data_IF_342597418263
#
_entry.id   IF_342597418263
#
_cell.length_a   1.000
_cell.length_b   1.000
_cell.length_c   1.000
_cell.angle_alpha   90.00
_cell.angle_beta   90.00
_cell.angle_gamma   90.00
#
_symmetry.space_group_name_H-M   'P 1'
#
loop_
_entity.id
_entity.type
_entity.pdbx_description
1 polymer ?
#
# COMPACT_ATOMS: atom_id res chain seq x y z
N UNK A 1 26.89 21.12 7.41
CA UNK A 1 25.21 21.04 7.04
C UNK A 1 24.81 20.13 7.62
N UNK A 2 23.59 20.12 7.68
CA UNK A 2 22.37 19.24 8.44
C UNK A 2 22.27 18.44 7.25
N UNK A 3 22.54 16.59 6.96
CA UNK A 3 22.58 16.18 6.36
C UNK A 3 21.09 15.45 6.18
N UNK A 4 20.51 15.39 7.13
CA UNK A 4 19.22 14.69 7.63
C UNK A 4 18.88 15.39 9.03
N UNK A 5 17.29 15.37 9.29
CA UNK A 5 16.67 15.46 9.94
C UNK A 5 14.76 15.07 10.57
N UNK A 6 14.58 14.79 11.19
CA UNK A 6 13.09 14.11 11.36
C UNK A 6 12.95 13.77 13.05
N UNK A 7 11.52 12.99 13.18
CA UNK A 7 10.97 13.00 14.46
C UNK A 7 11.45 11.47 14.81
N UNK A 8 12.07 11.79 15.58
CA UNK A 8 13.22 10.15 15.73
C UNK A 8 11.92 9.54 17.06
N UNK A 9 12.06 8.38 16.98
CA UNK A 9 10.97 7.47 17.35
C UNK A 9 11.52 6.75 18.08
N UNK A 10 11.40 6.45 19.69
CA UNK A 10 12.07 5.64 20.70
C UNK A 10 12.07 4.42 20.07
N UNK A 11 12.63 3.59 20.49
CA UNK A 11 12.67 1.76 20.17
C UNK A 11 12.19 1.26 18.47
N UNK A 12 12.54 2.48 17.97
CA UNK A 12 12.63 1.98 16.29
C UNK A 12 13.39 1.39 15.50
N UNK A 13 13.33 -0.20 15.50
CA UNK A 13 14.54 -1.15 15.37
C UNK A 13 14.29 -1.06 13.69
N UNK A 14 13.29 -0.73 13.15
CA UNK A 14 12.70 -0.54 11.69
C UNK A 14 13.72 0.23 10.49
N UNK A 15 13.66 1.83 11.15
CA UNK A 15 14.30 2.54 9.73
C UNK A 15 15.70 2.32 10.20
N UNK A 16 16.17 1.79 9.28
CA UNK A 16 17.57 1.81 8.83
C UNK A 16 18.03 2.54 8.18
N UNK A 17 19.57 3.43 8.37
CA UNK A 17 20.05 4.02 8.13
C UNK A 17 21.65 3.61 7.19
N UNK A 18 21.75 3.70 5.83
CA UNK A 18 22.79 3.72 5.67
C UNK A 18 24.09 5.04 5.23
N UNK A 19 25.43 4.54 6.14
CA UNK A 19 26.42 5.39 5.82
C UNK A 19 27.56 4.65 5.04
N UNK A 20 27.93 5.64 3.86
CA UNK A 20 29.71 5.03 3.25
C UNK A 20 30.10 6.51 4.16
N UNK A 21 31.03 6.61 4.88
CA UNK A 21 32.15 7.08 5.23
C UNK A 21 33.70 6.86 5.06
N UNK A 22 34.63 7.96 5.38
CA UNK A 22 36.21 7.48 5.06
C UNK A 22 36.27 7.57 6.35
N UNK A 23 37.36 6.48 7.26
CA UNK A 23 38.00 6.61 8.53
C UNK A 23 39.18 8.00 8.09
N UNK A 24 39.16 9.01 8.80
CA UNK A 24 40.57 9.81 8.72
C UNK A 24 41.83 9.33 9.11
N UNK A 25 41.98 7.62 9.50
CA UNK A 25 43.06 7.69 10.70
C UNK A 25 43.68 6.67 8.72
N UNK A 26 43.15 6.13 8.72
CA UNK A 26 43.26 4.88 7.63
C UNK A 26 43.18 5.40 6.05
N UNK A 27 42.38 6.43 5.47
CA UNK A 27 41.65 7.01 4.47
C UNK A 27 40.74 5.84 3.91
N UNK A 28 40.50 4.92 4.34
CA UNK A 28 39.84 3.55 3.95
C UNK A 28 38.27 4.29 3.89
N UNK A 29 37.44 3.39 3.20
CA UNK A 29 35.66 3.86 3.05
C UNK A 29 35.24 3.04 3.51
N UNK A 30 34.26 2.49 4.86
CA UNK A 30 33.55 1.71 5.06
C UNK A 30 32.03 2.03 4.84
N UNK A 31 31.54 0.74 4.58
CA UNK A 31 29.65 0.86 4.87
C UNK A 31 29.16 0.21 5.57
N UNK A 32 28.21 0.54 6.29
CA UNK A 32 27.32 0.24 7.69
C UNK A 32 25.76 0.51 7.21
N UNK A 33 25.02 -0.08 7.62
CA UNK A 33 23.49 -0.28 7.97
C UNK A 33 23.00 0.28 9.49
N UNK A 34 22.56 0.61 10.06
CA UNK A 34 22.62 0.94 11.71
C UNK A 34 20.95 1.33 11.88
N UNK A 35 20.30 0.82 12.87
CA UNK A 35 19.51 1.43 13.83
C UNK A 35 20.11 2.73 14.68
N UNK A 36 19.02 3.81 15.28
CA UNK A 36 18.75 4.42 16.31
C UNK A 36 17.64 4.51 17.10
N UNK A 37 18.06 3.11 17.61
CA UNK A 37 17.11 2.71 19.04
C UNK A 37 16.92 3.59 19.97
N UNK A 38 18.02 4.35 20.88
CA UNK A 38 17.91 5.07 21.91
C UNK A 38 19.31 5.99 21.46
N UNK A 39 18.79 7.58 22.12
CA UNK A 39 19.69 8.24 22.07
C UNK A 39 19.20 9.07 23.59
N UNK A 40 19.90 10.17 23.86
CA UNK A 40 20.03 10.96 25.16
C UNK A 40 20.16 12.48 24.37
N UNK A 41 19.40 13.19 24.84
CA UNK A 41 19.11 14.30 24.97
C UNK A 41 20.65 15.41 24.99
N UNK A 42 20.74 16.18 23.97
CA UNK A 42 22.11 17.09 23.61
C UNK A 42 23.43 16.40 23.74
N UNK A 43 23.07 14.89 23.27
CA UNK A 43 24.71 14.24 23.29
C UNK A 43 24.73 14.00 22.05
N UNK A 44 26.09 14.19 21.44
CA UNK A 44 26.62 14.44 20.26
C UNK A 44 27.10 12.63 20.05
N UNK A 45 26.82 11.79 18.71
CA UNK A 45 27.70 10.69 18.72
C UNK A 45 27.64 10.46 17.51
N UNK A 46 29.62 9.97 17.33
CA UNK A 46 30.28 9.62 15.91
C UNK A 46 29.39 8.44 15.17
N UNK A 47 29.03 8.93 14.01
CA UNK A 47 28.82 7.98 13.20
C UNK A 47 30.04 7.40 12.34
N UNK A 48 31.39 7.57 12.60
CA UNK A 48 32.65 7.26 12.03
C UNK A 48 33.22 6.47 13.22
N UNK A 49 34.27 6.43 13.17
CA UNK A 49 35.80 5.36 14.18
C UNK A 49 35.80 6.37 15.45
N UNK A 50 35.82 7.94 14.82
CA UNK A 50 36.62 8.91 15.76
C UNK A 50 37.82 9.75 15.27
N UNK A 51 38.12 9.35 14.13
CA UNK A 51 39.56 9.69 13.31
C UNK A 51 38.96 11.16 13.49
N UNK A 52 39.77 12.08 13.49
CA UNK A 52 40.02 13.46 13.04
C UNK A 52 39.97 13.14 11.24
N UNK A 53 39.16 14.35 10.61
CA UNK A 53 39.30 14.32 9.22
C UNK A 53 38.03 12.99 8.82
N UNK A 54 37.41 12.52 9.56
CA UNK A 54 36.75 11.39 9.26
C UNK A 54 35.42 12.49 8.09
N UNK A 55 35.25 11.48 7.23
CA UNK A 55 33.81 12.63 6.57
C UNK A 55 33.09 11.47 5.88
N UNK A 56 31.53 12.14 5.92
CA UNK A 56 30.57 11.23 5.32
C UNK A 56 30.34 11.27 3.99
N UNK A 57 30.53 10.36 3.06
CA UNK A 57 30.22 10.51 1.35
C UNK A 57 28.83 10.39 1.45
N UNK A 58 28.07 9.62 1.45
CA UNK A 58 27.00 8.68 1.31
C UNK A 58 26.19 8.93 2.73
N UNK A 59 24.52 9.17 2.19
CA UNK A 59 23.36 8.85 3.90
C UNK A 59 22.42 9.14 3.25
N UNK A 60 21.42 7.40 3.09
CA UNK A 60 19.96 7.24 3.27
C UNK A 60 19.40 7.01 4.12
N UNK A 61 17.93 7.03 4.28
CA UNK A 61 16.89 6.76 5.61
C UNK A 61 16.10 6.02 4.75
N UNK A 62 16.09 4.73 5.13
CA UNK A 62 15.30 3.76 4.74
C UNK A 62 14.31 3.23 5.83
N UNK A 63 12.71 3.66 5.74
CA UNK A 63 12.00 3.43 7.17
C UNK A 63 11.31 2.22 7.54
N UNK A 64 11.64 1.45 5.77
CA UNK A 64 11.06 0.18 6.38
C UNK A 64 12.34 -0.96 6.26
N UNK A 65 13.58 -0.45 6.50
CA UNK A 65 15.02 -1.01 6.33
C UNK A 65 15.38 -1.92 4.94
N UNK A 66 14.87 -0.68 4.09
CA UNK A 66 14.96 -1.16 2.39
C UNK A 66 16.43 -1.30 1.92
N UNK A 67 16.81 -2.19 1.26
CA UNK A 67 17.83 -2.22 0.82
C UNK A 67 18.48 -1.04 -0.39
N UNK A 68 19.63 -1.28 -1.01
CA UNK A 68 20.01 -0.49 -1.35
C UNK A 68 21.30 -0.35 -2.34
N UNK A 69 21.45 -0.03 -3.61
CA UNK A 69 22.26 -0.32 -4.56
C UNK A 69 23.14 1.02 -4.59
N UNK A 70 24.32 1.28 -4.47
CA UNK A 70 25.01 2.49 -4.75
C UNK A 70 26.00 2.31 -6.03
N UNK A 71 25.86 3.28 -6.67
CA UNK A 71 27.35 2.91 -7.45
C UNK A 71 28.47 4.48 -7.02
N UNK A 72 29.26 3.72 -7.12
CA UNK A 72 31.02 4.06 -6.36
C UNK A 72 32.12 4.84 -7.17
N UNK A 73 32.15 5.66 -7.24
CA UNK A 73 33.06 6.28 -8.41
C UNK A 73 34.28 6.50 -7.37
N UNK A 74 35.68 6.07 -7.47
CA UNK A 74 36.55 6.53 -7.03
C UNK A 74 37.42 7.08 -7.87
N UNK A 75 38.51 7.86 -7.28
CA UNK A 75 39.40 8.84 -7.71
C UNK A 75 39.82 8.57 -9.56
N UNK A 76 40.25 9.30 -9.99
CA UNK A 76 40.53 9.04 -11.39
C UNK A 76 42.12 8.52 -10.93
N UNK A 77 42.96 9.27 -10.10
CA UNK A 77 44.28 8.98 -9.84
C UNK A 77 44.71 7.93 -9.21
N UNK A 78 43.74 7.23 -8.56
CA UNK A 78 43.89 6.09 -7.90
C UNK A 78 44.18 4.63 -8.35
N UNK A 79 44.91 3.92 -7.79
CA UNK A 79 45.65 2.43 -8.60
C UNK A 79 44.44 1.53 -8.73
N UNK A 80 43.09 1.79 -8.31
CA UNK A 80 42.37 0.69 -8.40
C UNK A 80 42.02 0.19 -9.94
N UNK A 81 42.28 -0.73 -10.68
CA UNK A 81 41.94 -1.32 -11.73
C UNK A 81 40.13 -1.20 -12.36
N UNK A 82 39.62 -1.51 -11.35
CA UNK A 82 37.84 -0.98 -11.50
C UNK A 82 38.00 0.09 -10.56
N UNK A 83 37.54 1.37 -11.18
CA UNK A 83 37.15 2.89 -10.54
C UNK A 83 35.92 2.75 -10.67
N UNK A 84 34.74 2.47 -11.22
CA UNK A 84 33.17 2.55 -10.92
C UNK A 84 32.60 0.91 -10.37
N UNK A 85 31.77 0.80 -9.60
CA UNK A 85 31.62 -0.43 -9.12
C UNK A 85 30.27 -0.02 -8.51
N UNK A 86 29.50 -1.39 -7.96
CA UNK A 86 28.10 -1.23 -7.17
C UNK A 86 28.35 -1.84 -5.83
N UNK A 87 27.83 -1.58 -5.01
CA UNK A 87 27.86 -1.58 -3.29
C UNK A 87 26.64 -1.80 -3.25
N UNK A 88 26.39 -3.50 -2.31
CA UNK A 88 25.19 -3.33 -2.39
C UNK A 88 24.83 -3.16 -0.76
N UNK A 89 24.22 -2.53 -0.10
CA UNK A 89 23.86 -2.11 1.37
C UNK A 89 22.88 -3.58 1.70
N UNK A 90 22.03 -4.55 1.41
CA UNK A 90 21.37 -5.62 1.69
C UNK A 90 22.42 -6.93 2.22
N UNK A 91 23.21 -6.21 1.73
CA UNK A 91 24.51 -8.01 1.90
C UNK A 91 24.94 -7.50 3.29
N UNK A 92 25.04 -6.07 3.66
CA UNK A 92 25.65 -5.56 5.30
C UNK A 92 24.62 -6.27 6.35
N UNK A 93 24.64 -6.43 7.59
CA UNK A 93 23.33 -6.96 8.39
C UNK A 93 23.47 -5.25 9.43
N UNK A 94 22.16 -5.58 9.87
CA UNK A 94 21.79 -4.03 10.37
C UNK A 94 22.54 -4.37 11.65
N UNK A 95 22.78 -3.10 12.02
CA UNK A 95 23.66 -3.40 13.69
C UNK A 95 23.03 -1.85 14.22
N UNK A 96 24.05 -1.68 15.52
CA UNK A 96 23.75 -0.34 15.98
C UNK A 96 24.54 0.83 15.67
N UNK A 97 24.34 1.67 15.93
CA UNK A 97 25.42 3.51 15.53
C UNK A 97 26.64 3.59 15.18
N UNK A 98 26.90 2.82 16.51
CA UNK A 98 28.32 2.20 17.37
C UNK A 98 29.00 1.61 16.20
N UNK A 99 28.36 0.86 15.21
CA UNK A 99 29.59 0.20 14.57
C UNK A 99 30.24 0.51 13.21
N UNK A 100 31.34 -0.07 13.29
CA UNK A 100 32.42 0.29 12.34
C UNK A 100 31.71 0.35 10.83
N UNK A 101 31.04 -0.83 10.42
CA UNK A 101 30.62 -0.79 9.10
C UNK A 101 31.99 -1.99 8.94
N UNK A 102 31.49 -2.32 7.44
CA UNK A 102 32.30 -3.08 6.84
C UNK A 102 33.45 -2.17 5.52
N UNK A 103 34.46 -3.31 5.22
CA UNK A 103 35.58 -2.23 4.55
C UNK A 103 34.82 -2.31 2.98
N UNK A 104 34.39 -1.00 2.47
CA UNK A 104 33.91 -1.18 0.83
C UNK A 104 35.35 -0.89 -0.37
N UNK A 105 36.06 0.28 0.39
CA UNK A 105 37.27 0.71 -0.17
C UNK A 105 38.46 0.89 0.19
N UNK A 106 39.85 0.58 -0.09
CA UNK A 106 40.75 1.20 0.76
C UNK A 106 41.60 2.34 -0.30
N UNK A 107 40.62 2.46 -1.80
CA UNK A 107 40.91 3.65 -2.41
C UNK A 107 39.90 4.78 -2.30
N UNK A 108 40.27 5.91 -2.46
CA UNK A 108 39.53 7.65 -2.60
C UNK A 108 38.71 7.36 -3.39
N UNK A 109 37.44 7.42 -2.62
CA UNK A 109 36.29 7.60 -3.16
C UNK A 109 36.23 9.29 -4.01
N UNK A 110 35.41 9.13 -4.53
CA UNK A 110 34.99 10.64 -5.21
C UNK A 110 33.76 11.00 -5.39
N UNK A 111 33.13 10.37 -5.65
CA UNK A 111 31.11 10.28 -5.63
C UNK A 111 29.99 8.82 -5.69
N UNK A 112 29.59 8.80 -4.91
CA UNK A 112 28.54 7.73 -4.71
C UNK A 112 27.28 8.31 -5.33
N UNK A 113 26.50 7.68 -5.73
CA UNK A 113 25.52 7.59 -6.55
C UNK A 113 24.09 6.30 -6.06
N UNK A 114 22.73 7.09 -5.64
CA UNK A 114 21.54 5.57 -5.59
C UNK A 114 21.66 5.53 -6.77
N UNK A 115 21.70 4.20 -7.13
CA UNK A 115 21.24 2.93 -8.11
C UNK A 115 19.74 2.75 -8.27
N UNK A 116 19.45 1.73 -7.04
CA UNK A 116 18.17 0.87 -7.07
C UNK A 116 18.32 1.16 -5.40
N UNK A 117 16.43 1.77 -5.15
CA UNK A 117 16.41 1.02 -4.02
C UNK A 117 15.49 -0.61 -3.92
N UNK A 118 15.55 -1.04 -3.27
CA UNK A 118 15.46 -2.35 -3.05
C UNK A 118 13.95 -2.69 -2.24
N UNK A 119 13.82 -4.21 -2.22
CA UNK A 119 12.43 -4.40 -1.23
C UNK A 119 12.88 -4.29 0.08
N UNK A 120 12.26 -4.38 1.27
CA UNK A 120 12.37 -4.52 2.50
C UNK A 120 13.44 -5.71 2.91
N UNK A 121 14.21 -5.51 3.43
CA UNK A 121 15.09 -6.59 4.00
C UNK A 121 14.15 -7.34 5.50
N UNK A 122 13.52 -6.52 6.32
CA UNK A 122 12.85 -6.71 7.12
C UNK A 122 11.25 -7.25 6.93
N UNK A 123 10.81 -7.10 5.35
CA UNK A 123 9.36 -7.76 5.18
C UNK A 123 8.64 -6.87 5.01
N UNK A 124 7.10 -7.06 4.99
CA UNK A 124 5.75 -6.71 4.72
C UNK A 124 5.67 -6.10 6.12
N UNK A 125 5.03 -4.81 6.28
CA UNK A 125 4.34 -4.28 7.59
C UNK A 125 2.67 -4.34 7.38
N UNK A 126 2.02 -4.71 8.70
CA UNK A 126 0.66 -4.66 8.81
C UNK A 126 0.29 -3.24 9.07
N UNK A 127 -0.49 -2.52 8.23
CA UNK A 127 -1.21 -1.21 8.54
C UNK A 127 -2.31 -0.96 8.71
N UNK A 128 -2.65 -0.05 9.58
CA UNK A 128 -4.11 0.06 9.96
C UNK A 128 -4.12 1.85 10.20
N UNK A 129 -5.65 2.27 9.65
CA UNK A 129 -5.96 3.72 9.54
C UNK A 129 -6.54 4.28 10.83
N UNK A 130 -6.43 5.14 11.62
CA UNK A 130 -7.47 5.01 13.37
C UNK A 130 -8.40 6.14 12.38
N UNK A 131 -9.77 5.61 12.34
CA UNK A 131 -11.20 6.11 12.09
C UNK A 131 -11.33 7.43 12.08
N UNK A 132 -11.07 7.91 13.20
CA UNK A 132 -11.65 9.24 13.63
C UNK A 132 -10.44 10.52 13.65
N UNK A 133 -9.08 10.17 13.03
CA UNK A 133 -7.95 10.83 12.91
C UNK A 133 -7.50 11.06 11.47
N UNK A 134 -7.58 9.93 11.08
CA UNK A 134 -7.08 9.50 10.08
C UNK A 134 -5.68 9.23 9.70
N UNK A 135 -5.08 9.08 10.68
CA UNK A 135 -3.71 8.77 11.10
C UNK A 135 -3.22 7.61 10.62
N UNK A 136 -1.99 7.49 9.83
CA UNK A 136 -1.36 5.91 9.28
C UNK A 136 -1.17 5.11 10.87
N UNK A 137 -0.89 3.70 11.53
CA UNK A 137 -0.55 2.95 11.93
C UNK A 137 -0.10 1.66 12.02
N UNK A 138 1.03 1.13 12.41
CA UNK A 138 1.30 0.04 13.04
C UNK A 138 0.74 -0.95 14.04
N UNK A 139 -0.05 -0.53 15.08
CA UNK A 139 -0.43 -0.85 16.55
C UNK A 139 -1.49 -1.44 16.17
N UNK A 140 -1.86 -2.22 15.61
CA UNK A 140 -3.20 -2.99 15.46
C UNK A 140 -4.43 -2.30 15.54
N UNK A 141 -4.80 -0.87 15.22
CA UNK A 141 -5.27 0.71 15.47
C UNK A 141 -6.68 0.77 14.29
N UNK A 142 -7.52 0.34 14.56
CA UNK A 142 -8.49 1.16 13.83
C UNK A 142 -9.08 0.17 12.58
N UNK A 143 -8.73 1.07 11.40
CA UNK A 143 -9.13 0.14 9.94
C UNK A 143 -8.12 -0.57 9.24
N UNK A 144 -8.25 -2.04 9.61
CA UNK A 144 -7.07 -2.65 8.85
C UNK A 144 -6.90 -2.27 6.90
N UNK A 145 -5.50 -1.97 6.27
CA UNK A 145 -5.53 -1.22 5.10
C UNK A 145 -4.67 -2.84 4.45
N UNK A 146 -4.21 -3.91 5.10
CA UNK A 146 -3.00 -4.86 4.58
C UNK A 146 -1.86 -4.94 5.05
N UNK A 147 -0.84 -5.26 4.32
CA UNK A 147 0.55 -5.75 4.34
C UNK A 147 1.06 -4.43 3.69
N UNK A 148 1.80 -4.18 3.54
CA UNK A 148 2.58 -3.06 3.08
C UNK A 148 4.16 -3.44 2.78
N UNK A 149 4.42 -3.33 1.76
CA UNK A 149 6.30 -3.26 1.67
C UNK A 149 6.37 -2.68 0.76
N UNK A 150 7.60 -2.46 0.15
CA UNK A 150 8.45 -1.35 -0.48
C UNK A 150 7.56 -1.16 -2.20
N UNK A 151 7.16 -0.15 -2.21
CA UNK A 151 6.47 0.01 -3.57
C UNK A 151 4.92 -0.37 -3.40
N UNK A 152 4.27 -0.80 -2.35
CA UNK A 152 3.11 -0.86 -2.31
C UNK A 152 2.15 0.41 -1.99
N UNK A 153 1.24 0.48 -2.65
CA UNK A 153 0.32 1.02 -3.03
C UNK A 153 -1.02 1.60 -2.20
N UNK A 154 -1.52 2.79 -1.58
CA UNK A 154 -2.87 2.49 -1.09
C UNK A 154 -3.90 2.74 -2.53
N UNK A 155 -4.76 2.17 -2.51
CA UNK A 155 -6.54 2.74 -2.99
C UNK A 155 -7.10 3.78 -2.06
N UNK A 156 -7.51 4.74 -2.61
CA UNK A 156 -8.71 5.51 -2.23
C UNK A 156 -9.76 5.94 -2.65
N UNK A 157 -10.71 5.58 -2.19
CA UNK A 157 -12.47 5.90 -3.06
C UNK A 157 -13.00 6.89 -2.49
N UNK A 158 -13.49 8.19 -3.05
CA UNK A 158 -14.18 9.30 -2.24
C UNK A 158 -15.46 9.23 -2.50
N UNK A 159 -15.85 9.92 -1.50
CA UNK A 159 -17.99 9.98 -1.09
C UNK A 159 -17.72 10.81 -3.11
N UNK A 160 -16.96 12.00 -3.09
CA UNK A 160 -17.29 12.73 -4.67
C UNK A 160 -16.93 11.92 -5.88
N UNK A 161 -17.19 10.50 -5.72
CA UNK A 161 -17.27 9.77 -6.99
C UNK A 161 -15.48 10.00 -7.50
N UNK A 162 -14.68 10.25 -6.84
CA UNK A 162 -12.82 9.91 -7.83
C UNK A 162 -12.48 8.79 -6.98
N UNK A 163 -11.20 8.41 -7.74
CA UNK A 163 -10.47 7.29 -6.59
C UNK A 163 -9.53 7.59 -7.06
N UNK A 164 -8.05 7.34 -6.23
CA UNK A 164 -6.91 7.88 -6.10
C UNK A 164 -6.01 6.84 -6.46
N UNK A 165 -4.80 6.93 -6.68
CA UNK A 165 -3.59 5.55 -6.00
C UNK A 165 -2.52 6.56 -5.60
N UNK A 166 -1.75 5.69 -4.40
CA UNK A 166 -0.94 6.83 -3.80
C UNK A 166 0.30 6.10 -3.20
N UNK A 167 1.44 6.30 -2.79
CA UNK A 167 2.22 5.35 -2.58
C UNK A 167 2.36 5.26 -0.88
N UNK A 168 2.41 4.57 -0.07
CA UNK A 168 2.40 4.26 1.03
C UNK A 168 3.54 5.28 1.73
N UNK A 169 2.94 6.33 2.30
CA UNK A 169 3.31 6.98 3.81
C UNK A 169 3.05 6.92 4.92
N UNK A 170 3.40 6.22 6.36
CA UNK A 170 3.14 6.69 7.57
C UNK A 170 2.81 7.42 7.91
N UNK A 171 3.67 8.38 7.80
CA UNK A 171 3.19 10.55 7.93
C UNK A 171 1.97 10.89 7.45
N UNK A 172 1.59 10.53 6.53
CA UNK A 172 0.41 10.66 5.76
C UNK A 172 -1.01 10.53 6.53
N UNK A 173 -2.00 11.77 6.32
CA UNK A 173 -3.22 11.87 7.36
C UNK A 173 -4.22 12.03 6.59
N UNK A 174 -5.26 11.17 6.64
CA UNK A 174 -6.15 11.14 5.46
C UNK A 174 -7.71 11.73 6.18
N UNK A 175 -8.51 12.36 5.50
CA UNK A 175 -9.47 12.64 5.80
C UNK A 175 -11.05 11.82 5.95
N UNK A 176 -11.26 10.69 7.27
CA UNK A 176 -11.94 9.77 7.05
C UNK A 176 -13.76 9.77 6.48
N UNK A 177 -14.13 10.88 6.71
CA UNK A 177 -15.45 11.75 6.09
C UNK A 177 -15.80 12.17 4.87
N UNK A 178 -14.25 12.44 4.05
CA UNK A 178 -14.38 12.31 2.90
C UNK A 178 -14.34 10.58 2.18
N UNK A 179 -14.02 9.63 2.82
CA UNK A 179 -13.63 8.47 2.17
C UNK A 179 -14.71 7.57 1.99
N UNK A 180 -15.25 6.48 0.74
CA UNK A 180 -15.69 5.71 0.89
C UNK A 180 -14.98 4.34 1.22
N UNK A 181 -13.89 4.11 1.06
CA UNK A 181 -12.92 3.15 1.07
C UNK A 181 -11.24 3.98 0.57
N UNK A 182 -10.51 2.92 1.75
CA UNK A 182 -8.75 3.01 1.81
C UNK A 182 -8.31 1.51 2.27
N UNK A 183 -7.46 1.24 1.27
CA UNK A 183 -7.00 -0.23 1.55
C UNK A 183 -5.60 -0.25 0.51
N UNK A 184 -4.72 -1.28 0.51
CA UNK A 184 -3.96 -2.28 0.03
C UNK A 184 -4.38 -1.66 -1.86
N UNK A 185 -3.76 -1.56 -2.72
CA UNK A 185 -4.12 -1.50 -3.99
C UNK A 185 -3.64 -2.45 -4.71
N UNK A 186 -4.43 -2.92 -5.34
CA UNK A 186 -4.00 -4.62 -6.46
C UNK A 186 -4.80 -3.82 -7.37
N UNK A 187 -3.97 -3.87 -8.65
CA UNK A 187 -4.48 -3.92 -9.78
C UNK A 187 -6.12 -4.32 -10.18
N UNK A 188 -6.00 -5.45 -10.06
CA UNK A 188 -6.91 -6.87 -10.37
C UNK A 188 -8.24 -6.31 -9.57
N UNK A 189 -8.14 -5.31 -8.49
CA UNK A 189 -8.84 -5.20 -8.03
C UNK A 189 -10.23 -4.91 -8.61
N UNK A 190 -11.59 -4.94 -8.38
CA UNK A 190 -12.55 -4.51 -9.73
C UNK A 190 -13.27 -3.48 -8.54
N UNK A 191 -13.72 -2.37 -8.96
CA UNK A 191 -14.26 -1.36 -8.09
C UNK A 191 -15.72 -1.19 -8.78
N UNK A 192 -16.71 -2.13 -7.85
CA UNK A 192 -18.36 -1.80 -8.01
C UNK A 192 -18.95 -0.23 -7.43
N UNK A 193 -19.56 -0.13 -8.00
CA UNK A 193 -19.95 1.52 -7.92
C UNK A 193 -21.44 1.68 -8.55
N UNK A 194 -22.11 2.53 -7.64
CA UNK A 194 -23.72 2.66 -7.99
C UNK A 194 -23.89 4.48 -8.03
N UNK A 195 -24.15 4.94 -8.70
CA UNK A 195 -24.28 6.47 -8.98
C UNK A 195 -25.58 7.12 -9.90
N UNK A 196 -26.19 8.41 -9.46
CA UNK A 196 -26.74 8.96 -10.55
C UNK A 196 -26.10 9.69 -10.99
N UNK A 197 -26.63 9.23 -12.60
CA UNK A 197 -25.74 9.93 -13.63
C UNK A 197 -26.71 11.16 -13.67
N UNK A 198 -26.01 12.17 -13.86
CA UNK A 198 -26.61 13.41 -13.85
C UNK A 198 -27.40 13.95 -15.37
N UNK A 199 -26.55 13.74 -16.36
CA UNK A 199 -26.82 14.38 -18.00
C UNK A 199 -28.30 13.35 -17.98
N UNK A 200 -28.17 11.89 -17.68
CA UNK A 200 -29.57 11.53 -18.27
C UNK A 200 -30.59 11.16 -17.29
N UNK A 201 -30.21 11.70 -16.02
CA UNK A 201 -30.65 11.57 -14.54
C UNK A 201 -31.49 9.87 -14.32
N UNK A 202 -30.09 9.23 -14.61
CA UNK A 202 -30.38 7.78 -14.35
C UNK A 202 -29.95 7.31 -13.13
N UNK A 203 -30.09 6.29 -12.53
CA UNK A 203 -29.01 5.50 -11.65
C UNK A 203 -28.60 4.17 -12.72
N UNK A 204 -27.22 4.29 -12.58
CA UNK A 204 -26.24 3.29 -13.44
C UNK A 204 -25.46 2.68 -12.62
N UNK A 205 -25.10 1.49 -12.50
CA UNK A 205 -24.51 0.39 -12.07
C UNK A 205 -22.89 -0.03 -12.72
N UNK A 206 -21.62 0.46 -12.32
CA UNK A 206 -20.44 0.39 -13.21
C UNK A 206 -19.40 -0.16 -12.11
N UNK A 207 -18.72 -1.51 -12.98
CA UNK A 207 -17.77 -2.26 -12.56
C UNK A 207 -16.45 -1.87 -13.49
N UNK A 208 -15.24 -1.95 -12.84
CA UNK A 208 -14.06 -1.19 -13.28
C UNK A 208 -12.47 -1.78 -12.96
N UNK A 209 -11.44 -1.67 -13.00
CA UNK A 209 -10.57 -1.75 -12.79
C UNK A 209 -9.80 -0.36 -12.83
N UNK A 210 -8.59 -0.16 -11.61
CA UNK A 210 -8.13 1.20 -11.92
C UNK A 210 -6.91 0.83 -13.15
N UNK A 211 -6.92 1.69 -14.14
CA UNK A 211 -5.96 1.66 -15.43
C UNK A 211 -5.10 2.46 -15.68
N UNK A 212 -5.28 3.90 -14.35
CA UNK A 212 -4.52 5.08 -14.31
C UNK A 212 -2.74 4.46 -14.19
N UNK A 213 -1.92 5.00 -14.30
CA UNK A 213 -0.45 4.64 -13.94
C UNK A 213 0.22 6.24 -13.13
N UNK A 214 -1.10 6.86 -13.09
CA UNK A 214 -0.11 8.37 -12.24
C UNK A 214 -0.78 7.85 -10.76
N UNK A 215 0.11 8.15 -9.97
CA UNK A 215 -0.37 8.38 -8.31
C UNK A 215 -0.05 9.85 -8.10
N UNK A 216 -0.92 9.83 -6.92
CA UNK A 216 -1.08 11.14 -6.37
C UNK A 216 -2.25 12.18 -7.20
N UNK A 217 -3.23 11.34 -7.72
CA UNK A 217 -3.84 11.97 -8.49
C UNK A 217 -5.52 11.25 -8.42
N UNK A 218 -6.12 12.68 -8.43
CA UNK A 218 -7.82 11.99 -7.83
C UNK A 218 -8.15 12.16 -9.51
N UNK A 219 -8.94 10.81 -9.87
CA UNK A 219 -9.14 10.50 -10.86
C UNK A 219 -11.26 10.36 -10.84
N UNK A 220 -11.93 11.31 -11.34
CA UNK A 220 -13.43 11.23 -11.58
C UNK A 220 -13.99 10.28 -12.38
N UNK A 221 -14.47 9.16 -11.65
CA UNK A 221 -15.10 8.43 -12.26
C UNK A 221 -16.69 8.31 -12.92
N UNK A 222 -16.96 9.08 -12.24
CA UNK A 222 -18.42 9.47 -12.72
C UNK A 222 -18.39 10.42 -13.62
N UNK A 223 -19.73 11.20 -13.64
CA UNK A 223 -19.60 11.90 -15.07
C UNK A 223 -19.68 13.48 -14.72
N UNK A 224 -18.99 14.35 -15.44
CA UNK A 224 -18.92 16.05 -14.82
C UNK A 224 -19.84 16.70 -15.61
N UNK A 225 -21.16 16.11 -14.48
CA UNK A 225 -22.34 16.96 -13.95
C UNK A 225 -22.20 17.27 -12.43
N UNK A 226 -23.03 18.56 -12.50
CA UNK A 226 -23.04 19.36 -10.99
C UNK A 226 -24.00 17.87 -10.14
N UNK A 227 -25.08 17.20 -11.25
CA UNK A 227 -26.21 16.32 -10.19
C UNK A 227 -25.46 14.94 -9.73
N UNK A 228 -24.24 14.54 -10.76
CA UNK A 228 -23.69 13.17 -10.43
C UNK A 228 -23.41 12.57 -9.45
N UNK A 229 -23.95 11.99 -8.72
CA UNK A 229 -23.68 11.62 -6.97
C UNK A 229 -23.40 10.18 -7.06
N UNK A 230 -22.13 9.78 -6.38
CA UNK A 230 -21.87 8.60 -5.78
C UNK A 230 -23.21 7.79 -4.78
N UNK A 231 -23.36 6.70 -5.06
CA UNK A 231 -24.58 6.38 -3.73
C UNK A 231 -24.17 5.09 -3.11
N UNK A 232 -23.12 4.25 -3.69
CA UNK A 232 -22.38 3.38 -2.93
C UNK A 232 -21.18 2.87 -4.06
N UNK A 233 -19.98 2.61 -3.41
CA UNK A 233 -18.86 1.86 -3.77
C UNK A 233 -18.50 0.50 -2.97
N UNK A 234 -17.79 -0.51 -3.70
CA UNK A 234 -17.46 -1.67 -2.63
C UNK A 234 -16.25 -2.11 -3.92
N UNK A 235 -15.17 -2.56 -2.80
CA UNK A 235 -14.10 -3.72 -3.68
C UNK A 235 -14.68 -5.01 -3.18
N UNK A 236 -15.37 -5.35 -2.79
CA UNK A 236 -16.06 -6.66 -2.48
C UNK A 236 -16.10 -7.39 -4.05
N UNK A 237 -15.52 -8.76 -4.28
CA UNK A 237 -15.51 -9.44 -5.86
C UNK A 237 -17.36 -9.35 -6.34
N UNK A 238 -17.97 -9.53 -5.04
CA UNK A 238 -19.62 -9.77 -5.69
C UNK A 238 -20.54 -9.16 -4.56
N UNK A 239 -20.40 -8.06 -4.37
CA UNK A 239 -20.86 -6.99 -3.91
C UNK A 239 -22.30 -7.04 -3.55
N UNK A 240 -23.36 -7.45 -2.81
CA UNK A 240 -25.13 -7.27 -3.08
C UNK A 240 -25.26 -5.91 -2.52
N UNK A 241 -26.08 -5.67 -3.16
CA UNK A 241 -26.77 -4.09 -2.48
C UNK A 241 -28.13 -4.30 -2.48
N UNK A 242 -28.84 -3.75 -1.12
CA UNK A 242 -30.19 -3.44 -0.66
C UNK A 242 -29.93 -1.86 -1.38
N UNK A 243 -31.60 -1.45 -1.73
CA UNK A 243 -31.91 -0.43 -2.68
C UNK A 243 -33.59 -0.01 -2.17
N UNK A 244 -33.59 1.17 -2.11
CA UNK A 244 -35.08 1.91 -2.25
C UNK A 244 -35.55 3.12 -2.77
N UNK A 245 -36.69 2.74 -3.85
CA UNK A 245 -37.09 4.11 -4.66
C UNK A 245 -38.67 4.26 -4.37
N UNK A 246 -39.07 5.21 -5.08
CA UNK A 246 -40.41 6.01 -4.65
C UNK A 246 -41.14 6.20 -6.32
N UNK A 247 -41.55 5.27 -6.20
CA UNK A 247 -42.77 5.33 -7.20
C UNK A 247 -44.35 5.69 -6.77
N UNK A 248 -44.88 6.45 -7.42
CA UNK A 248 -46.27 7.04 -7.08
C UNK A 248 -46.34 7.11 -5.01
N UNK A 249 -45.82 7.79 -4.70
CA UNK A 249 -46.06 7.97 -3.68
C UNK A 249 -45.59 6.80 -2.39
N UNK A 250 -45.40 5.14 -3.19
CA UNK A 250 -45.03 4.38 -2.51
C UNK A 250 -43.81 3.82 -2.33
N UNK A 251 -43.24 4.24 -1.17
CA UNK A 251 -41.40 3.09 -1.21
C UNK A 251 -41.32 1.75 -1.43
N UNK A 252 -40.65 1.39 -2.58
CA UNK A 252 -40.31 0.01 -2.63
C UNK A 252 -38.69 -0.55 -2.28
N UNK A 253 -38.47 -1.90 -2.52
CA UNK A 253 -37.55 -2.24 -1.70
C UNK A 253 -36.37 -2.83 -2.86
N UNK A 254 -35.72 -2.69 -3.64
CA UNK A 254 -34.82 -3.88 -4.25
C UNK A 254 -33.50 -4.29 -3.41
N UNK A 255 -33.09 -5.31 -4.33
CA UNK A 255 -31.53 -6.25 -4.12
C UNK A 255 -31.10 -6.49 -5.57
N UNK A 256 -29.78 -6.22 -5.71
CA UNK A 256 -29.23 -6.51 -6.77
C UNK A 256 -27.76 -6.97 -6.32
N UNK A 257 -27.39 -8.13 -7.38
CA UNK A 257 -25.64 -8.73 -7.16
C UNK A 257 -25.12 -7.89 -8.28
N UNK A 258 -23.89 -6.77 -8.14
CA UNK A 258 -23.71 -5.80 -8.90
C UNK A 258 -22.49 -6.33 -9.71
N UNK A 259 -21.85 -7.92 -9.53
CA UNK A 259 -21.36 -8.59 -10.11
C UNK A 259 -22.09 -9.62 -11.26
N UNK A 260 -23.02 -10.01 -11.06
CA UNK A 260 -23.94 -10.62 -11.93
C UNK A 260 -24.67 -9.62 -13.14
N UNK A 261 -25.04 -8.07 -12.90
CA UNK A 261 -25.64 -7.12 -13.43
C UNK A 261 -24.92 -6.29 -14.10
N UNK A 262 -23.57 -6.45 -14.50
CA UNK A 262 -22.57 -5.64 -15.35
C UNK A 262 -21.41 -6.59 -15.14
N UNK A 263 -20.70 -7.13 -16.76
CA UNK A 263 -19.26 -7.06 -16.35
C UNK A 263 -18.27 -5.70 -16.46
N UNK A 264 -17.08 -6.04 -16.34
CA UNK A 264 -15.99 -4.81 -15.48
C UNK A 264 -16.24 -4.34 -17.23
N UNK A 265 -16.24 -2.96 -17.18
CA UNK A 265 -15.91 -2.05 -18.21
C UNK A 265 -14.53 -1.41 -17.91
N UNK A 266 -14.07 -0.64 -18.62
CA UNK A 266 -13.26 0.58 -18.86
C UNK A 266 -13.70 1.62 -17.82
N UNK A 267 -12.89 2.31 -16.87
CA UNK A 267 -12.87 3.48 -16.20
C UNK A 267 -13.72 4.68 -16.36
N UNK A 268 -13.80 4.81 -17.50
CA UNK A 268 -14.22 5.79 -17.90
C UNK A 268 -15.61 5.63 -18.96
N UNK A 269 -16.07 4.28 -18.70
CA UNK A 269 -17.71 3.61 -19.18
C UNK A 269 -18.38 4.06 -17.98
N UNK A 270 -19.89 4.51 -18.76
CA UNK A 270 -20.98 4.91 -17.55
C UNK A 270 -21.62 4.13 -17.34
N UNK A 271 -21.61 2.96 -17.24
CA UNK A 271 -22.39 1.57 -17.00
C UNK A 271 -24.03 1.10 -17.36
N UNK A 272 -24.00 0.28 -16.82
CA UNK A 272 -25.58 -0.43 -17.10
C UNK A 272 -26.52 0.82 -16.02
N UNK A 273 -27.83 1.12 -17.04
CA UNK A 273 -28.88 1.16 -16.20
C UNK A 273 -29.57 0.50 -15.38
N UNK A 274 -29.29 1.18 -14.23
CA UNK A 274 -30.37 0.31 -13.25
C UNK A 274 -31.99 0.90 -12.88
N UNK A 275 -31.70 2.19 -13.26
CA UNK A 275 -33.14 2.56 -13.02
C UNK A 275 -33.03 4.20 -13.41
N UNK A 276 -34.54 4.64 -14.09
CA UNK A 276 -34.85 5.67 -14.48
C UNK A 276 -34.76 7.01 -13.51
N UNK A 277 -34.55 6.59 -12.25
CA UNK A 277 -34.80 7.43 -11.20
C UNK A 277 -33.74 7.30 -10.23
N UNK A 278 -33.60 8.30 -9.48
CA UNK A 278 -32.42 8.09 -8.13
C UNK A 278 -33.05 6.99 -7.04
N UNK A 279 -32.18 6.48 -6.69
CA UNK A 279 -32.03 5.55 -5.67
C UNK A 279 -32.22 6.29 -4.42
N UNK A 280 -32.35 5.62 -3.43
CA UNK A 280 -32.12 5.88 -2.11
C UNK A 280 -32.16 4.75 -1.14
N UNK A 281 -31.32 5.34 0.35
CA UNK A 281 -30.86 3.94 1.22
C UNK A 281 -30.18 2.98 0.24
N UNK A 282 -29.32 3.32 -0.39
CA UNK A 282 -28.09 2.22 -1.33
C UNK A 282 -27.10 1.52 -0.12
N UNK A 283 -27.22 0.03 0.36
CA UNK A 283 -26.56 -0.14 1.51
C UNK A 283 -26.07 -1.46 0.51
N UNK A 284 -24.55 -2.04 1.44
CA UNK A 284 -24.26 -3.52 1.20
C UNK A 284 -25.46 -4.29 2.06
N UNK A 285 -25.55 -5.50 1.32
CA UNK A 285 -25.65 -6.74 2.30
C UNK A 285 -24.58 -7.46 2.70
N UNK A 286 -24.83 -7.64 4.01
CA UNK A 286 -23.77 -8.90 4.18
C UNK A 286 -24.22 -10.34 3.77
N UNK A 287 -23.15 -10.56 2.82
CA UNK A 287 -23.47 -12.07 2.05
C UNK A 287 -23.91 -12.93 3.29
N UNK A 288 -24.49 -14.00 3.26
CA UNK A 288 -24.65 -14.91 3.91
C UNK A 288 -23.01 -15.58 3.27
N UNK A 289 -22.52 -15.83 4.56
CA UNK A 289 -21.01 -16.67 5.09
C UNK A 289 -21.02 -17.94 4.04
N UNK A 290 -20.74 -18.12 2.64
CA UNK A 290 -20.47 -19.11 2.11
C UNK A 290 -19.23 -20.01 2.26
N UNK A 291 -20.02 -21.17 3.34
CA UNK A 291 -18.74 -21.80 4.39
C UNK A 291 -18.33 -22.38 5.77
N UNK A 292 -20.31 -22.82 5.58
CA UNK A 292 -20.00 -23.84 6.63
C UNK A 292 -20.76 -25.35 5.94
N UNK A 293 -20.41 -25.49 4.69
CA UNK A 293 -20.81 -26.74 4.75
C UNK A 293 -20.64 -27.68 5.98
N UNK A 294 -21.65 -28.29 6.63
CA UNK A 294 -21.75 -28.94 7.93
C UNK A 294 -19.97 -29.46 8.18
N UNK A 295 -19.09 -29.12 8.92
CA UNK A 295 -18.26 -30.27 9.40
C UNK A 295 -18.67 -31.69 9.98
N UNK A 296 -18.98 -32.36 9.29
CA UNK A 296 -19.35 -33.96 9.56
C UNK A 296 -18.31 -34.85 10.54
N UNK A 297 -18.96 -35.33 11.05
CA UNK A 297 -18.54 -35.27 12.21
C UNK A 297 -18.15 -36.82 12.38
N UNK A 298 -16.78 -37.25 12.50
CA UNK A 298 -16.90 -39.00 12.53
C UNK A 298 -18.14 -39.47 13.26
N UNK A 299 -18.31 -40.37 12.49
CA UNK A 299 -19.39 -41.11 12.98
C UNK A 299 -21.28 -40.68 12.03
N UNK A 300 -21.40 -39.66 11.71
CA UNK A 300 -22.49 -39.31 10.94
C UNK A 300 -22.61 -40.21 9.54
N UNK A 301 -23.75 -41.43 9.73
CA UNK A 301 -24.16 -42.36 8.80
C UNK A 301 -24.81 -41.39 7.79
N UNK A 302 -23.79 -42.21 6.33
CA UNK A 302 -24.65 -41.18 5.52
C UNK A 302 -25.64 -42.51 4.72
N UNK A 303 -27.09 -42.20 4.78
CA UNK A 303 -28.06 -42.95 3.89
C UNK A 303 -28.00 -42.94 2.81
N UNK A 304 -27.39 -43.52 2.05
CA UNK A 304 -27.65 -43.76 0.62
C UNK A 304 -28.80 -44.10 0.40
N UNK A 305 -29.86 -43.63 -0.20
CA UNK A 305 -31.06 -44.18 -1.10
C UNK A 305 -30.71 -44.20 -2.50
N UNK A 306 -30.07 -45.71 -2.77
CA UNK A 306 -30.08 -46.12 -3.70
C UNK A 306 -31.78 -45.76 -4.39
N UNK A 307 -31.84 -45.57 -5.45
CA UNK A 307 -33.22 -45.70 -6.75
C UNK A 307 -32.08 -46.79 -7.80
N UNK A 308 -33.42 -47.85 -7.86
CA UNK A 308 -32.91 -49.24 -8.56
C UNK A 308 -32.73 -49.18 -9.67
N UNK A 309 -31.40 -48.43 -10.45
CA UNK A 309 -30.91 -48.33 -11.69
C UNK A 309 -29.46 -48.03 -11.77
N UNK A 310 -28.59 -47.98 -10.37
CA UNK A 310 -27.17 -48.30 -11.09
C UNK A 310 -26.71 -46.99 -11.92
N UNK A 311 -26.53 -46.17 -12.12
CA UNK A 311 -25.84 -45.36 -13.05
C UNK A 311 -25.66 -43.65 -12.04
N UNK A 312 -24.80 -43.32 -11.65
CA UNK A 312 -24.47 -41.92 -11.21
C UNK A 312 -23.98 -41.18 -12.32
N UNK A 313 -24.82 -39.89 -12.53
CA UNK A 313 -24.14 -38.63 -13.24
C UNK A 313 -23.28 -37.91 -12.35
N UNK A 314 -22.30 -37.44 -13.02
CA UNK A 314 -21.20 -36.60 -12.33
C UNK A 314 -21.97 -34.97 -12.41
N UNK A 315 -22.33 -34.10 -12.13
CA UNK A 315 -21.90 -32.66 -11.78
C UNK A 315 -20.58 -32.40 -10.99
#
# INVERSE_FOLDING_TARGET
DIVHVDVWKKGDERTTYHLLYVDGKSGRTFGKRFNVTAITRDREYDLTKGGANSKSLYFSVNPNGESEIVTIHLSPNCRAHNKVFDFDFGELAIKGRSSQGNTVTKYPVRKVTQKELGQSTLGAISVWMDEVSGRLNTDERGLFLGKFDTGDQLLLIYQDGTYEVRDFDSNHRFQPNELVHIGKFDPETVISAVYFEGNKGWTVVKRFQVETTSTDQKFNFLSDHPQSKLLFASIKERPQIQYSLRVKSKKMEGTLDLAEFIDVKGWKAVGNKLSDRKLSNVRELEGRKIGQEGAVKAGDTIEFDLDDGGQAKLF
#
